data_IF_131391851155
#
_entry.id   IF_131391851155
#
_cell.length_a   1.000
_cell.length_b   1.000
_cell.length_c   1.000
_cell.angle_alpha   90.00
_cell.angle_beta   90.00
_cell.angle_gamma   90.00
#
_symmetry.space_group_name_H-M   'P 1'
#
loop_
_entity.id
_entity.type
_entity.pdbx_description
1 polymer ?
#
# COMPACT_ATOMS: atom_id res chain seq x y z
N UNK A 1 22.71 35.60 3.27
CA UNK A 1 21.47 36.10 4.53
C UNK A 1 21.61 34.52 4.87
N UNK A 2 21.90 34.03 6.19
CA UNK A 2 21.97 32.53 6.83
C UNK A 2 20.69 32.70 7.61
N UNK A 3 20.17 31.48 7.50
CA UNK A 3 19.03 31.13 8.35
C UNK A 3 19.31 29.74 9.01
N UNK A 4 20.24 29.94 10.09
CA UNK A 4 20.71 28.96 11.56
C UNK A 4 20.65 30.17 12.50
N UNK A 5 19.08 29.59 12.93
CA UNK A 5 19.35 30.53 14.13
C UNK A 5 17.79 30.19 15.10
N UNK A 6 17.38 29.26 15.21
CA UNK A 6 16.09 29.44 16.42
C UNK A 6 15.76 27.74 17.11
N UNK A 7 16.60 26.71 16.64
CA UNK A 7 16.59 25.40 17.33
C UNK A 7 17.74 24.46 17.72
N UNK A 8 18.84 25.26 17.84
CA UNK A 8 20.01 24.26 18.06
C UNK A 8 20.13 25.10 19.79
N UNK A 9 20.10 26.02 19.67
CA UNK A 9 20.38 26.94 21.28
C UNK A 9 19.41 26.51 22.59
N UNK A 10 18.08 26.73 21.93
CA UNK A 10 17.46 26.44 22.99
C UNK A 10 17.49 25.07 23.90
N UNK A 11 17.98 24.03 23.12
CA UNK A 11 18.05 22.92 24.02
C UNK A 11 19.26 22.40 24.08
N UNK A 12 20.00 23.31 23.97
CA UNK A 12 21.47 23.21 25.23
C UNK A 12 21.29 23.87 26.32
N UNK A 13 20.90 25.05 26.37
CA UNK A 13 20.39 25.75 27.49
C UNK A 13 20.37 25.19 28.91
N UNK A 14 19.02 24.20 28.46
CA UNK A 14 18.34 23.55 29.60
C UNK A 14 19.18 21.93 29.75
N UNK A 15 19.54 21.85 29.02
CA UNK A 15 20.66 20.29 29.70
C UNK A 15 21.70 20.88 30.19
N UNK A 16 22.24 21.79 30.97
CA UNK A 16 23.18 22.52 31.80
C UNK A 16 22.99 23.28 32.81
N UNK A 17 21.73 23.79 33.02
CA UNK A 17 20.96 23.64 34.12
C UNK A 17 20.58 22.82 34.95
N UNK A 18 20.45 21.34 34.20
CA UNK A 18 19.95 20.40 34.96
C UNK A 18 21.06 19.42 35.90
N UNK A 19 22.70 19.98 34.91
CA UNK A 19 23.93 19.50 35.31
C UNK A 19 24.59 20.05 36.59
N UNK A 20 23.98 21.01 36.87
CA UNK A 20 24.79 22.10 38.12
C UNK A 20 24.18 22.07 39.40
N UNK A 21 23.34 20.93 39.47
CA UNK A 21 22.76 20.63 40.77
C UNK A 21 24.22 20.20 41.37
N UNK A 22 25.20 20.94 41.76
CA UNK A 22 26.20 20.23 42.78
C UNK A 22 25.81 19.08 43.87
N UNK A 23 27.16 17.70 42.93
CA UNK A 23 27.30 16.82 43.69
C UNK A 23 28.19 16.74 44.54
N UNK A 24 28.07 17.31 45.73
CA UNK A 24 28.90 16.79 46.81
C UNK A 24 29.09 15.32 47.39
N UNK A 25 30.88 15.11 47.18
CA UNK A 25 30.86 13.49 47.74
C UNK A 25 31.12 13.67 49.27
N UNK A 26 30.17 13.36 49.78
CA UNK A 26 30.04 12.45 51.47
C UNK A 26 30.02 11.60 51.14
N UNK A 27 31.54 10.43 50.96
CA UNK A 27 31.74 9.38 51.50
C UNK A 27 31.12 9.01 52.83
N UNK A 28 30.52 7.66 53.08
CA UNK A 28 30.32 6.49 54.05
C UNK A 28 29.76 7.05 54.97
N UNK A 29 28.11 7.00 55.40
CA UNK A 29 27.58 6.61 56.46
C UNK A 29 26.34 5.83 56.25
N UNK A 30 26.26 4.61 56.72
CA UNK A 30 25.23 4.22 57.10
C UNK A 30 23.76 3.96 56.56
N UNK A 31 23.01 3.64 55.87
CA UNK A 31 21.59 3.41 55.57
C UNK A 31 21.59 1.99 55.53
N UNK A 32 21.55 2.05 56.29
CA UNK A 32 21.02 0.29 56.86
C UNK A 32 19.69 0.85 57.32
N UNK A 33 18.92 0.27 56.13
CA UNK A 33 17.16 0.43 56.38
C UNK A 33 17.46 0.35 58.04
N UNK A 34 16.78 1.11 59.00
CA UNK A 34 16.17 0.31 60.47
C UNK A 34 15.04 -0.34 60.07
N UNK A 35 15.44 -1.76 60.20
CA UNK A 35 14.63 -2.63 60.14
C UNK A 35 13.91 -2.14 61.56
N UNK A 36 13.16 -1.76 61.74
CA UNK A 36 11.93 -1.08 62.66
C UNK A 36 12.55 -1.99 63.54
N UNK A 37 13.25 -1.83 64.76
CA UNK A 37 13.04 -2.41 66.06
C UNK A 37 11.60 -2.74 66.18
N UNK A 38 11.41 -3.93 66.63
CA UNK A 38 9.99 -4.35 67.33
C UNK A 38 9.73 -3.26 68.20
N UNK A 39 9.12 -2.09 68.31
CA UNK A 39 8.70 -1.29 69.19
C UNK A 39 7.91 -1.54 69.81
N UNK A 40 8.63 -2.28 71.18
CA UNK A 40 8.39 -2.43 72.45
C UNK A 40 6.63 -1.47 72.73
N UNK A 41 5.88 -2.11 72.77
CA UNK A 41 4.66 -1.04 72.72
C UNK A 41 4.96 -0.92 74.46
N UNK A 42 4.55 0.57 74.68
CA UNK A 42 5.22 0.57 75.76
C UNK A 42 3.61 -0.16 76.50
N UNK A 43 3.95 -0.98 77.65
CA UNK A 43 2.79 -1.59 78.24
C UNK A 43 2.25 -0.44 79.31
N UNK A 44 0.93 -0.40 78.73
CA UNK A 44 -0.17 0.94 79.14
C UNK A 44 -0.50 0.71 80.74
N UNK A 45 -0.31 -0.22 81.21
CA UNK A 45 -0.87 -1.01 82.51
C UNK A 45 -0.71 -0.24 83.76
N UNK A 46 -0.53 1.12 83.86
CA UNK A 46 -0.06 1.69 84.92
C UNK A 46 -0.44 3.24 84.90
N UNK A 47 -1.45 3.46 83.99
CA UNK A 47 -1.04 5.27 83.81
C UNK A 47 -3.07 5.72 84.29
N UNK A 48 -2.74 6.49 84.74
CA UNK A 48 -3.69 6.57 85.74
C UNK A 48 -4.99 7.05 84.38
N UNK A 49 -6.32 6.93 84.26
CA UNK A 49 -6.73 6.75 82.88
C UNK A 49 -7.30 8.34 82.39
N UNK A 50 -6.87 9.44 82.75
CA UNK A 50 -7.06 10.59 82.72
C UNK A 50 -5.34 10.52 81.57
N UNK A 51 -4.57 9.33 81.64
CA UNK A 51 -2.71 9.81 81.16
C UNK A 51 -3.28 9.03 79.40
N UNK A 52 -4.02 8.11 79.75
CA UNK A 52 -4.20 6.75 78.88
C UNK A 52 -4.91 7.35 77.32
N UNK A 53 -6.02 8.20 77.87
CA UNK A 53 -6.87 8.43 77.04
C UNK A 53 -5.92 9.42 76.57
N UNK A 54 -4.88 10.61 76.99
CA UNK A 54 -4.27 11.42 76.28
C UNK A 54 -3.75 11.07 75.39
N UNK A 55 -2.84 9.65 75.62
CA UNK A 55 -1.94 9.18 74.70
C UNK A 55 -2.92 8.32 73.24
N UNK A 56 -4.11 7.78 74.05
CA UNK A 56 -4.55 7.31 72.84
C UNK A 56 -5.13 8.26 71.47
N UNK A 57 -5.21 9.36 72.71
CA UNK A 57 -5.85 10.95 71.23
C UNK A 57 -4.92 11.36 70.75
N UNK A 58 -3.16 11.36 71.14
CA UNK A 58 -2.22 11.75 70.41
C UNK A 58 -1.78 10.51 69.44
N UNK A 59 -1.92 9.38 69.83
CA UNK A 59 -2.11 8.12 68.65
C UNK A 59 -3.01 8.05 67.50
N UNK A 60 -4.03 8.41 67.91
CA UNK A 60 -5.15 8.63 66.82
C UNK A 60 -5.27 9.83 65.90
N UNK A 61 -4.84 11.05 66.72
CA UNK A 61 -4.61 12.09 65.86
C UNK A 61 -2.72 11.79 64.93
N UNK A 62 -1.80 11.07 65.20
CA UNK A 62 -0.34 10.61 64.56
C UNK A 62 -1.09 9.33 63.46
N UNK A 63 -2.02 8.63 63.41
CA UNK A 63 -2.73 7.56 62.29
C UNK A 63 -3.53 8.22 61.69
N UNK A 64 -4.16 9.38 62.12
CA UNK A 64 -5.23 10.61 61.18
C UNK A 64 -4.27 11.57 60.34
N UNK A 65 -3.23 11.92 61.29
CA UNK A 65 -2.28 12.50 60.37
C UNK A 65 -1.75 11.67 59.23
N UNK A 66 -0.94 10.47 59.15
CA UNK A 66 -0.80 9.39 58.45
C UNK A 66 -0.99 8.89 57.58
N UNK A 67 -2.46 9.35 57.79
CA UNK A 67 -3.76 8.59 56.71
C UNK A 67 -3.94 9.67 55.77
N UNK A 68 -3.74 10.69 55.84
CA UNK A 68 -3.87 12.07 55.58
C UNK A 68 -2.76 12.48 54.61
N UNK A 69 -1.76 11.85 54.76
CA UNK A 69 -0.57 12.53 54.60
C UNK A 69 -0.13 10.78 52.74
N UNK A 70 -0.85 9.56 53.56
CA UNK A 70 -0.89 8.72 52.09
C UNK A 70 -1.80 8.85 51.61
N UNK A 71 -3.32 10.04 51.44
CA UNK A 71 -4.15 9.87 50.71
C UNK A 71 -3.23 10.95 49.31
N UNK A 72 -2.80 12.00 49.97
CA UNK A 72 -2.11 13.10 49.43
C UNK A 72 -0.86 12.28 48.58
N UNK A 73 -0.14 11.73 49.08
CA UNK A 73 0.69 10.63 48.41
C UNK A 73 0.03 10.16 47.11
N UNK A 74 -1.23 9.12 47.57
CA UNK A 74 -1.70 8.33 46.51
C UNK A 74 -2.22 9.23 45.68
N UNK A 75 -2.94 10.64 45.63
CA UNK A 75 -3.25 11.63 44.53
C UNK A 75 -1.82 11.99 43.62
N UNK A 76 -1.39 12.42 44.22
CA UNK A 76 0.43 12.72 43.49
C UNK A 76 0.52 11.35 42.82
N UNK A 77 0.51 10.18 43.34
CA UNK A 77 1.16 9.11 42.44
C UNK A 77 0.00 9.17 41.32
N UNK A 78 -1.23 9.21 41.41
CA UNK A 78 -2.30 9.14 40.56
C UNK A 78 -1.80 10.18 39.21
N UNK A 79 -1.85 11.42 40.17
CA UNK A 79 -1.78 12.55 39.00
C UNK A 79 -0.29 12.30 38.01
N UNK A 80 0.75 11.85 38.71
CA UNK A 80 2.14 11.08 37.65
C UNK A 80 2.06 10.02 37.11
N UNK A 81 1.26 9.34 36.82
CA UNK A 81 0.69 7.70 36.41
C UNK A 81 -0.52 8.62 35.20
N UNK A 82 -1.12 9.61 35.55
CA UNK A 82 -1.80 10.21 34.47
C UNK A 82 -0.98 10.61 33.11
N UNK A 83 0.19 11.10 33.55
CA UNK A 83 0.59 12.37 33.16
C UNK A 83 1.94 11.35 32.14
N UNK A 84 2.12 10.39 32.69
CA UNK A 84 3.31 9.43 32.16
C UNK A 84 2.22 8.90 31.32
N UNK A 85 1.28 8.23 31.35
CA UNK A 85 0.03 7.87 30.36
C UNK A 85 0.15 8.54 29.00
N UNK A 86 -0.40 9.72 29.39
CA UNK A 86 -0.10 10.62 28.79
C UNK A 86 0.95 10.92 27.47
N UNK A 87 2.24 11.38 28.13
CA UNK A 87 3.71 11.10 27.80
C UNK A 87 3.89 10.40 26.60
N UNK A 88 3.19 8.84 26.93
CA UNK A 88 3.66 7.85 26.20
C UNK A 88 2.66 7.55 24.96
N UNK A 89 1.49 8.11 25.48
CA UNK A 89 0.62 8.11 24.11
C UNK A 89 1.02 8.71 23.45
N UNK A 90 1.47 10.25 23.88
CA UNK A 90 2.31 11.21 22.15
C UNK A 90 3.74 11.01 22.18
N UNK A 91 4.36 9.69 22.72
CA UNK A 91 5.29 9.74 21.73
C UNK A 91 4.98 8.15 20.92
N UNK A 92 4.29 7.35 21.38
CA UNK A 92 3.36 6.56 20.61
C UNK A 92 3.08 7.14 19.10
N UNK A 93 2.20 8.19 19.54
CA UNK A 93 1.07 8.89 18.50
C UNK A 93 2.59 9.70 17.30
N UNK A 94 3.45 10.27 18.17
CA UNK A 94 4.87 10.54 16.96
C UNK A 94 5.54 9.49 16.64
N UNK A 95 5.55 8.22 16.92
CA UNK A 95 6.80 7.29 16.81
C UNK A 95 5.79 6.84 15.49
N UNK A 96 4.20 6.45 15.85
CA UNK A 96 3.43 6.07 14.44
C UNK A 96 3.32 7.31 13.17
N UNK A 97 3.40 8.73 13.69
CA UNK A 97 3.43 9.31 12.89
C UNK A 97 5.15 9.29 11.67
N UNK A 98 5.77 9.25 12.23
CA UNK A 98 6.87 9.11 11.75
C UNK A 98 7.40 7.81 10.65
N UNK A 99 6.85 6.76 11.26
CA UNK A 99 6.80 5.42 10.69
C UNK A 99 6.13 5.95 9.67
N UNK A 100 4.53 6.03 9.43
CA UNK A 100 3.87 6.69 8.45
C UNK A 100 4.27 7.43 7.70
N UNK A 101 4.76 8.30 8.18
CA UNK A 101 5.16 9.51 6.99
C UNK A 101 6.44 8.81 6.41
N UNK A 102 7.42 8.09 6.79
CA UNK A 102 8.49 7.60 6.34
C UNK A 102 8.28 6.71 5.11
N UNK A 103 7.01 5.37 5.48
CA UNK A 103 6.83 4.69 5.05
C UNK A 103 5.65 5.24 3.58
N UNK A 104 5.16 6.55 3.96
CA UNK A 104 4.54 7.34 2.60
C UNK A 104 5.56 7.88 1.58
N UNK A 105 6.71 8.31 2.00
CA UNK A 105 7.80 8.80 1.09
C UNK A 105 8.24 7.80 0.34
N UNK A 106 8.33 6.91 0.88
CA UNK A 106 9.20 5.37 -0.08
C UNK A 106 8.07 5.08 -0.67
N UNK A 107 6.74 5.23 -0.62
CA UNK A 107 5.70 4.83 -1.72
C UNK A 107 5.81 5.74 -2.96
N UNK A 108 5.70 6.84 -2.42
CA UNK A 108 5.99 8.11 -3.43
C UNK A 108 6.80 7.81 -4.57
N UNK A 109 8.17 7.56 -3.73
CA UNK A 109 9.27 7.24 -4.37
C UNK A 109 8.92 6.29 -5.21
N UNK A 110 8.67 5.26 -4.73
CA UNK A 110 8.46 3.75 -5.79
C UNK A 110 7.50 4.36 -6.77
N UNK A 111 6.39 4.80 -6.42
CA UNK A 111 5.08 5.34 -7.60
C UNK A 111 5.47 6.31 -8.69
N UNK A 112 6.58 7.20 -8.61
CA UNK A 112 7.13 8.20 -9.14
C UNK A 112 8.30 7.40 -10.17
N UNK A 113 8.88 6.42 -9.66
CA UNK A 113 9.92 5.77 -10.37
C UNK A 113 8.95 4.83 -11.80
N UNK A 114 7.93 4.38 -10.86
CA UNK A 114 7.06 3.69 -11.66
C UNK A 114 6.22 4.34 -13.01
N UNK A 115 6.15 5.64 -12.51
CA UNK A 115 5.43 6.82 -13.62
C UNK A 115 6.54 6.81 -14.62
N UNK A 116 7.52 7.25 -14.13
CA UNK A 116 8.73 7.53 -14.75
C UNK A 116 9.03 6.26 -16.25
N UNK A 117 8.91 5.14 -15.60
CA UNK A 117 9.24 3.95 -16.73
C UNK A 117 8.04 3.88 -17.39
N UNK A 118 6.80 4.26 -17.09
CA UNK A 118 5.74 4.17 -18.06
C UNK A 118 5.53 5.07 -19.04
N UNK A 119 6.04 6.44 -19.01
CA UNK A 119 6.54 7.70 -19.36
C UNK A 119 7.30 7.19 -20.70
N UNK A 120 8.42 6.64 -20.18
CA UNK A 120 9.37 6.40 -21.63
C UNK A 120 8.95 5.12 -22.27
N UNK A 121 8.11 3.99 -21.88
CA UNK A 121 7.98 2.90 -22.66
C UNK A 121 6.50 3.70 -23.65
N UNK A 122 5.94 4.96 -23.17
CA UNK A 122 4.69 4.89 -23.89
C UNK A 122 5.48 5.98 -24.92
N UNK A 123 6.32 6.71 -24.63
CA UNK A 123 7.27 7.52 -25.51
C UNK A 123 7.64 6.66 -26.64
N UNK A 124 8.54 5.43 -26.17
CA UNK A 124 8.68 4.42 -27.35
C UNK A 124 7.82 4.04 -27.92
N UNK A 125 6.16 3.89 -27.67
CA UNK A 125 5.46 2.74 -28.22
C UNK A 125 5.33 4.15 -29.33
N UNK A 126 4.96 5.26 -28.88
CA UNK A 126 4.46 6.87 -29.96
C UNK A 126 5.64 6.96 -31.24
N UNK A 127 6.93 6.49 -30.77
CA UNK A 127 7.95 6.49 -31.90
C UNK A 127 7.69 4.96 -33.06
N UNK A 128 7.69 3.93 -32.04
CA UNK A 128 7.22 3.03 -33.16
C UNK A 128 6.08 3.07 -34.05
N UNK A 129 4.81 3.49 -33.48
CA UNK A 129 3.62 3.78 -34.16
C UNK A 129 3.81 4.94 -35.33
N UNK A 130 4.74 6.03 -34.90
CA UNK A 130 5.65 6.98 -35.98
C UNK A 130 6.54 6.35 -36.66
N UNK A 131 7.24 5.47 -36.80
CA UNK A 131 7.72 5.26 -37.75
C UNK A 131 6.95 4.16 -38.66
N UNK A 132 6.49 3.27 -38.26
CA UNK A 132 5.50 2.48 -38.71
C UNK A 132 4.30 3.46 -39.44
N UNK A 133 3.84 4.58 -39.21
CA UNK A 133 2.86 5.40 -39.93
C UNK A 133 3.79 6.22 -41.35
N UNK A 134 5.38 6.79 -40.86
CA UNK A 134 6.01 6.98 -42.11
C UNK A 134 6.15 5.32 -42.72
N UNK A 135 6.28 4.14 -42.86
CA UNK A 135 6.17 3.25 -43.52
C UNK A 135 5.11 3.22 -44.24
N UNK A 136 4.05 2.80 -43.52
CA UNK A 136 2.72 3.10 -44.52
C UNK A 136 2.50 4.26 -45.37
N UNK A 137 2.85 5.03 -45.38
CA UNK A 137 2.95 6.10 -46.34
C UNK A 137 3.87 6.04 -47.49
N UNK A 138 5.36 5.87 -47.03
CA UNK A 138 5.92 4.88 -48.56
C UNK A 138 5.88 3.94 -48.84
N UNK A 139 4.70 3.09 -48.22
CA UNK A 139 4.22 1.95 -49.51
C UNK A 139 2.72 2.07 -50.13
N UNK A 140 2.17 3.23 -49.62
CA UNK A 140 1.22 3.92 -50.27
C UNK A 140 1.66 4.80 -50.91
N UNK A 141 3.08 5.67 -51.57
CA UNK A 141 3.46 6.08 -52.74
C UNK A 141 3.71 5.45 -53.45
N UNK A 142 4.33 4.31 -52.70
CA UNK A 142 4.76 3.17 -54.06
C UNK A 142 3.61 2.21 -54.63
N UNK A 143 2.43 2.56 -54.16
CA UNK A 143 1.28 1.59 -54.61
C UNK A 143 1.10 2.65 -55.59
N UNK A 144 0.88 3.82 -55.21
CA UNK A 144 0.60 5.29 -56.36
C UNK A 144 1.13 5.29 -57.55
N UNK A 145 2.47 4.89 -57.67
CA UNK A 145 3.48 4.79 -58.56
C UNK A 145 3.20 3.61 -59.48
N UNK A 146 2.30 2.69 -59.10
CA UNK A 146 2.54 2.04 -60.14
C UNK A 146 0.76 2.83 -60.59
N UNK A 147 1.33 3.49 -61.83
CA UNK A 147 0.43 3.94 -62.82
C UNK A 147 0.01 3.22 -63.78
N UNK A 148 -1.45 2.48 -63.56
CA UNK A 148 -2.23 1.99 -64.74
C UNK A 148 -2.47 2.41 -66.12
N UNK A 149 -2.28 3.90 -65.87
CA UNK A 149 -2.52 4.62 -67.24
C UNK A 149 -1.33 4.46 -68.12
N UNK A 150 -0.24 4.12 -67.98
CA UNK A 150 0.98 4.53 -68.79
C UNK A 150 1.53 2.86 -69.21
N UNK A 151 0.53 1.89 -69.39
CA UNK A 151 0.83 0.36 -69.47
C UNK A 151 0.53 0.04 -71.03
N UNK A 152 1.37 -0.55 -71.61
CA UNK A 152 1.48 -0.75 -73.55
C UNK A 152 -0.04 -1.43 -73.40
N UNK A 153 -0.10 -0.84 -74.82
CA UNK A 153 -1.50 -1.49 -75.24
C UNK A 153 -1.67 -2.56 -76.19
N UNK A 154 -0.35 -3.39 -76.27
CA UNK A 154 -0.02 -4.42 -76.64
C UNK A 154 -0.25 -5.81 -75.84
N UNK A 155 -0.82 -6.71 -75.92
CA UNK A 155 -1.57 -8.12 -75.04
C UNK A 155 -0.63 -8.65 -74.21
N UNK A 156 0.41 -8.68 -75.38
CA UNK A 156 1.86 -9.52 -74.09
C UNK A 156 2.70 -8.39 -73.39
N UNK A 157 2.33 -7.21 -73.81
CA UNK A 157 3.15 -5.76 -73.25
C UNK A 157 2.76 -5.99 -71.93
N UNK A 158 0.86 -6.04 -71.66
CA UNK A 158 -0.10 -5.40 -70.76
C UNK A 158 0.08 -6.88 -69.40
N UNK A 159 0.38 -7.97 -70.28
CA UNK A 159 0.51 -9.23 -69.39
C UNK A 159 1.49 -8.98 -68.07
N UNK A 160 2.56 -8.68 -69.20
CA UNK A 160 4.19 -8.72 -68.38
C UNK A 160 3.93 -7.60 -67.34
N UNK A 161 3.67 -6.31 -67.39
CA UNK A 161 3.23 -4.97 -66.88
C UNK A 161 2.29 -5.76 -65.71
N UNK A 162 1.21 -6.31 -65.89
CA UNK A 162 -0.12 -6.66 -64.68
C UNK A 162 0.79 -7.76 -63.93
N UNK A 163 1.93 -8.82 -64.28
CA UNK A 163 2.05 -9.67 -63.30
C UNK A 163 3.45 -9.27 -62.57
N UNK A 164 4.27 -8.15 -62.83
CA UNK A 164 4.84 -7.01 -61.93
C UNK A 164 4.34 -6.26 -61.12
N UNK A 165 3.07 -5.78 -61.51
CA UNK A 165 2.06 -4.95 -60.52
C UNK A 165 1.85 -5.87 -59.62
N UNK A 166 1.51 -7.15 -60.28
CA UNK A 166 1.15 -8.40 -58.44
C UNK A 166 2.25 -8.43 -57.83
N UNK A 167 3.33 -9.06 -58.31
CA UNK A 167 4.48 -9.08 -57.46
C UNK A 167 4.67 -8.12 -56.64
N UNK A 168 4.90 -6.99 -56.64
CA UNK A 168 4.80 -5.29 -56.23
C UNK A 168 4.15 -5.43 -54.73
N UNK A 169 2.27 -5.75 -55.21
CA UNK A 169 0.96 -5.61 -54.36
C UNK A 169 1.64 -6.47 -53.46
N UNK A 170 1.72 -8.11 -53.92
CA UNK A 170 2.21 -8.62 -52.86
C UNK A 170 3.27 -8.59 -51.73
N UNK A 171 4.18 -8.46 -52.33
CA UNK A 171 5.32 -8.02 -51.83
C UNK A 171 4.61 -6.37 -50.36
N UNK A 172 4.13 -5.17 -50.95
CA UNK A 172 3.60 -4.45 -50.02
C UNK A 172 2.82 -5.22 -49.23
N UNK A 173 2.02 -6.09 -49.40
CA UNK A 173 0.81 -6.80 -48.44
C UNK A 173 1.76 -7.49 -47.68
N UNK A 174 2.77 -7.94 -47.68
CA UNK A 174 3.53 -8.96 -46.98
C UNK A 174 4.84 -7.93 -45.74
N UNK A 175 4.88 -6.65 -46.66
CA UNK A 175 5.66 -5.76 -45.65
C UNK A 175 4.34 -5.23 -44.87
N UNK A 176 3.26 -4.73 -44.78
CA UNK A 176 2.28 -4.18 -44.18
C UNK A 176 1.49 -5.15 -42.94
N UNK A 177 2.07 -6.60 -43.55
CA UNK A 177 1.50 -7.54 -42.58
C UNK A 177 2.70 -7.79 -41.39
N UNK A 178 3.76 -7.29 -41.93
CA UNK A 178 5.25 -6.98 -41.00
C UNK A 178 5.11 -6.03 -40.19
N UNK A 179 4.73 -5.06 -40.77
CA UNK A 179 4.57 -3.64 -40.33
C UNK A 179 3.69 -3.99 -39.48
N UNK A 180 2.51 -3.99 -39.38
CA UNK A 180 1.26 -4.07 -38.38
C UNK A 180 1.51 -5.30 -37.45
N UNK A 181 2.29 -6.80 -37.35
CA UNK A 181 2.76 -7.85 -36.43
C UNK A 181 3.19 -6.70 -35.56
N UNK A 182 4.51 -5.99 -36.08
CA UNK A 182 5.39 -5.13 -35.11
C UNK A 182 4.53 -4.08 -34.05
N UNK A 183 3.33 -4.09 -34.29
CA UNK A 183 2.70 -3.39 -33.53
C UNK A 183 2.25 -4.00 -32.47
N UNK A 184 1.71 -5.40 -32.72
CA UNK A 184 0.84 -6.44 -32.13
C UNK A 184 2.29 -7.50 -30.92
N UNK A 185 3.38 -6.88 -30.56
CA UNK A 185 4.08 -7.69 -29.93
C UNK A 185 4.15 -7.04 -28.81
N UNK A 186 3.67 -7.87 -27.64
CA UNK A 186 2.99 -9.12 -27.84
C UNK A 186 1.78 -9.39 -26.65
N UNK A 187 1.39 -9.90 -26.61
CA UNK A 187 -0.42 -10.71 -25.85
C UNK A 187 -1.13 -10.21 -25.94
N UNK A 188 -1.50 -9.20 -26.70
CA UNK A 188 -3.28 -8.40 -27.07
C UNK A 188 -3.37 -8.69 -28.04
N UNK A 189 -2.46 -9.13 -29.33
CA UNK A 189 -2.98 -8.54 -30.97
C UNK A 189 -4.00 -9.84 -31.10
N UNK A 190 -4.24 -10.28 -30.59
CA UNK A 190 -5.53 -11.35 -31.43
C UNK A 190 -6.82 -10.61 -31.73
N UNK A 191 -7.20 -9.64 -30.94
CA UNK A 191 -8.02 -9.03 -31.07
C UNK A 191 -8.41 -8.34 -32.13
N UNK A 192 -7.03 -7.66 -32.75
CA UNK A 192 -6.77 -6.15 -33.62
C UNK A 192 -6.62 -6.61 -34.67
N UNK A 193 -6.35 -8.20 -34.81
CA UNK A 193 -6.29 -9.12 -35.98
C UNK A 193 -8.12 -9.30 -36.87
N UNK A 194 -8.59 -9.08 -35.99
CA UNK A 194 -10.40 -9.30 -36.03
C UNK A 194 -10.56 -8.56 -36.86
N UNK A 195 -9.89 -7.57 -37.36
CA UNK A 195 -10.43 -6.78 -38.60
C UNK A 195 -9.96 -7.31 -40.48
N UNK A 196 -9.28 -8.54 -40.09
CA UNK A 196 -9.27 -9.38 -40.84
C UNK A 196 -10.35 -10.41 -41.46
N UNK A 197 -11.04 -10.31 -40.37
CA UNK A 197 -12.53 -11.56 -40.60
C UNK A 197 -13.62 -10.57 -41.18
N UNK A 198 -13.75 -9.53 -42.26
CA UNK A 198 -14.96 -9.57 -43.00
C UNK A 198 -14.10 -10.16 -44.52
N UNK A 199 -13.08 -10.30 -44.47
CA UNK A 199 -12.64 -11.03 -45.88
C UNK A 199 -12.77 -12.27 -45.86
N UNK A 200 -14.08 -13.38 -45.84
CA UNK A 200 -13.96 -14.41 -45.82
C UNK A 200 -13.69 -14.95 -47.15
N UNK A 201 -12.72 -15.56 -47.72
CA UNK A 201 -13.14 -16.25 -49.75
C UNK A 201 -11.76 -17.53 -49.13
N UNK A 202 -10.75 -16.97 -48.67
CA UNK A 202 -9.57 -18.03 -49.25
C UNK A 202 -8.82 -18.17 -47.80
N UNK A 203 -9.01 -18.90 -46.86
CA UNK A 203 -8.01 -20.42 -45.93
C UNK A 203 -8.71 -21.16 -45.73
N UNK A 204 -9.41 -22.15 -46.54
CA UNK A 204 -9.88 -23.35 -45.59
C UNK A 204 -9.01 -24.32 -45.59
N UNK A 205 -7.76 -24.18 -44.85
CA UNK A 205 -6.67 -25.01 -44.67
C UNK A 205 -5.91 -24.95 -43.34
N UNK A 206 -6.06 -25.07 -42.17
CA UNK A 206 -5.29 -25.76 -41.30
C UNK A 206 -6.76 -25.84 -39.99
N UNK A 207 -6.76 -27.67 -39.54
CA UNK A 207 -7.90 -27.93 -39.16
C UNK A 207 -6.54 -28.37 -37.46
N UNK A 208 -6.91 -27.97 -36.23
CA UNK A 208 -7.05 -28.32 -34.78
C UNK A 208 -7.35 -27.63 -34.14
N UNK A 209 -7.91 -28.35 -33.17
CA UNK A 209 -9.24 -26.95 -32.25
C UNK A 209 -8.40 -26.45 -31.15
N UNK A 210 -8.05 -25.11 -31.52
CA UNK A 210 -8.12 -24.26 -30.37
C UNK A 210 -9.17 -24.45 -29.45
N UNK A 211 -9.44 -24.61 -28.65
CA UNK A 211 -10.55 -24.67 -27.90
C UNK A 211 -10.17 -23.15 -26.77
N UNK A 212 -10.28 -22.38 -27.46
CA UNK A 212 -10.51 -21.13 -26.50
C UNK A 212 -11.44 -21.08 -25.86
N UNK A 213 -11.52 -21.07 -24.82
CA UNK A 213 -11.98 -21.26 -23.44
C UNK A 213 -11.93 -19.94 -23.39
N UNK A 214 -13.80 -19.64 -24.09
CA UNK A 214 -13.96 -17.99 -24.23
C UNK A 214 -14.61 -17.83 -23.01
N UNK A 215 -14.64 -16.40 -23.02
CA UNK A 215 -15.51 -16.04 -21.15
C UNK A 215 -17.07 -16.40 -21.04
N UNK A 216 -17.22 -17.17 -22.04
CA UNK A 216 -18.67 -18.14 -21.88
C UNK A 216 -18.26 -19.23 -21.08
N UNK A 217 -17.33 -20.02 -21.18
CA UNK A 217 -16.57 -21.49 -20.43
C UNK A 217 -16.26 -21.36 -19.41
N UNK A 218 -15.63 -19.70 -19.32
CA UNK A 218 -15.52 -19.37 -17.49
C UNK A 218 -16.51 -19.05 -16.67
N UNK A 219 -17.65 -18.70 -17.72
CA UNK A 219 -18.93 -18.34 -17.12
C UNK A 219 -19.67 -19.19 -17.10
N UNK A 220 -19.92 -20.48 -17.73
CA UNK A 220 -20.43 -21.91 -17.36
C UNK A 220 -19.74 -22.55 -16.16
N UNK A 221 -17.79 -21.99 -16.35
CA UNK A 221 -17.42 -23.03 -14.80
C UNK A 221 -17.62 -22.32 -13.64
N UNK A 222 -17.98 -20.93 -14.00
CA UNK A 222 -18.12 -19.98 -12.39
C UNK A 222 -19.88 -20.42 -12.36
N UNK A 223 -20.49 -20.46 -12.81
CA UNK A 223 -22.03 -21.03 -12.88
C UNK A 223 -22.09 -22.44 -12.04
N UNK A 224 -21.59 -23.36 -13.05
CA UNK A 224 -21.60 -24.51 -12.68
C UNK A 224 -20.73 -25.13 -11.03
N UNK A 225 -19.69 -24.19 -10.55
CA UNK A 225 -19.25 -24.04 -9.35
C UNK A 225 -20.48 -23.12 -8.42
N UNK A 226 -21.39 -22.48 -8.52
CA UNK A 226 -22.00 -21.63 -7.81
C UNK A 226 -23.08 -22.15 -7.61
N UNK A 227 -23.62 -23.01 -8.35
CA UNK A 227 -25.15 -23.52 -9.14
C UNK A 227 -25.53 -24.40 -7.45
N UNK A 228 -24.78 -25.44 -7.16
CA UNK A 228 -25.07 -26.18 -6.30
C UNK A 228 -25.28 -25.54 -4.90
N UNK A 229 -24.09 -24.53 -4.81
CA UNK A 229 -24.04 -23.70 -3.79
C UNK A 229 -25.73 -22.75 -3.38
N UNK A 230 -26.25 -22.42 -4.41
CA UNK A 230 -27.27 -21.63 -4.50
C UNK A 230 -28.53 -22.40 -4.71
N UNK A 231 -28.44 -23.73 -5.27
CA UNK A 231 -30.07 -24.83 -4.64
C UNK A 231 -29.77 -25.12 -3.31
N UNK A 232 -28.22 -25.18 -3.01
CA UNK A 232 -28.61 -25.76 -1.49
C UNK A 232 -29.04 -24.70 -0.29
N UNK A 233 -29.16 -23.12 -0.89
CA UNK A 233 -29.27 -22.26 0.00
C UNK A 233 -31.18 -22.29 -0.17
N UNK A 234 -31.34 -22.21 -1.37
CA UNK A 234 -32.98 -22.66 -1.32
C UNK A 234 -33.57 -23.74 -1.24
N UNK A 235 -32.73 -24.78 -0.67
CA UNK A 235 -33.56 -25.87 -0.07
C UNK A 235 -33.27 -25.32 1.40
N UNK A 236 -32.22 -25.34 1.92
CA UNK A 236 -32.36 -24.74 3.37
C UNK A 236 -33.35 -23.61 3.66
N UNK A 237 -33.62 -22.28 3.04
CA UNK A 237 -34.32 -21.66 2.90
C UNK A 237 -36.13 -22.02 2.68
N UNK A 238 -36.49 -22.95 2.20
CA UNK A 238 -37.50 -23.49 1.81
C UNK A 238 -37.55 -24.19 3.62
N UNK A 239 -36.78 -25.45 3.76
CA UNK A 239 -36.92 -25.60 5.25
C UNK A 239 -37.39 -24.70 5.75
N UNK A 240 -36.54 -23.61 6.31
CA UNK A 240 -36.40 -22.53 7.51
C UNK A 240 -38.20 -21.89 7.29
N UNK A 241 -38.29 -21.76 6.14
CA UNK A 241 -39.62 -21.17 5.82
C UNK A 241 -40.96 -22.25 6.27
N UNK A 242 -40.97 -23.52 6.19
CA UNK A 242 -41.61 -24.74 6.51
C UNK A 242 -41.60 -24.95 8.14
N UNK A 243 -40.36 -24.39 8.37
CA UNK A 243 -39.82 -24.81 9.98
C UNK A 243 -41.16 -23.41 10.66
N UNK A 244 -41.19 -22.42 10.10
CA UNK A 244 -41.43 -20.89 10.66
C UNK A 244 -43.08 -20.88 10.68
N UNK A 245 -43.56 -21.39 9.20
CA UNK A 245 -45.20 -21.92 9.10
C UNK A 245 -46.08 -23.02 9.79
N UNK A 246 -45.65 -23.16 10.55
CA UNK A 246 -45.95 -24.54 11.77
C UNK A 246 -45.33 -24.33 13.20
#
# INVERSE_FOLDING_TARGET
MSAKDFFDDDLLQKRDQVFDVKVEPELGKDSTIPMATAGRTPSISGLPPARLSKYMEKLDKKVSSASEELDILQRRQNVLEKEKASLEKLRSDQSRYLNGKKELITGFETIVVSMQREEIALLQRSELITALSKRSKELLDELNDLNDENWPEDPEGFQRELDKALVVIDELKKELGKSVAHLGLGKDSDNLVSIKKTGRVFDEFVDEPDTDRSFWFWLKAGFAATLPILIALIVLCIIILNRRGV
#
